data_IF_142099830326
#
_entry.id   IF_142099830326
#
_cell.length_a   1.000
_cell.length_b   1.000
_cell.length_c   1.000
_cell.angle_alpha   90.00
_cell.angle_beta   90.00
_cell.angle_gamma   90.00
#
_symmetry.space_group_name_H-M   'P 1'
#
loop_
_entity.id
_entity.type
_entity.pdbx_description
1 polymer ?
#
# COMPACT_ATOMS: atom_id res chain seq x y z
N UNK A 1 -2.27 23.14 3.45
CA UNK A 1 -3.07 21.98 3.77
C UNK A 1 -2.18 20.63 3.61
N UNK A 2 -2.84 20.34 5.07
CA UNK A 2 -1.98 18.86 5.23
C UNK A 2 -3.07 17.47 4.41
N UNK A 3 -1.45 16.94 4.15
CA UNK A 3 -1.95 15.44 3.27
C UNK A 3 -2.44 14.59 4.48
N UNK A 4 -2.93 13.60 4.00
CA UNK A 4 -3.52 12.21 5.04
C UNK A 4 -2.83 11.17 3.69
N UNK A 5 -1.81 10.16 4.90
CA UNK A 5 -1.41 8.95 4.84
C UNK A 5 -2.38 7.97 5.12
N UNK A 6 -2.94 7.09 4.65
CA UNK A 6 -3.27 6.22 4.86
C UNK A 6 -2.37 4.62 4.37
N UNK A 7 -2.53 3.72 5.50
CA UNK A 7 -1.83 2.58 5.52
C UNK A 7 -2.78 1.38 5.29
N UNK A 8 -2.80 0.20 4.82
CA UNK A 8 -3.81 -0.78 4.94
C UNK A 8 -3.63 -1.90 4.51
N UNK A 9 -4.24 -2.87 5.12
CA UNK A 9 -3.50 -4.45 4.54
C UNK A 9 -5.20 -4.68 4.24
N UNK A 10 -5.20 -5.87 2.91
CA UNK A 10 -5.53 -7.08 2.97
C UNK A 10 -5.03 -8.14 2.37
N UNK A 11 -6.19 -9.41 2.02
CA UNK A 11 -6.41 -10.19 1.77
C UNK A 11 -6.26 -10.61 0.45
N UNK A 12 -5.73 -11.45 -0.37
CA UNK A 12 -5.77 -11.72 -1.45
C UNK A 12 -6.92 -12.82 -1.78
N UNK A 13 -8.21 -12.43 -2.40
CA UNK A 13 -8.82 -12.93 -3.24
C UNK A 13 -8.59 -14.30 -3.53
N UNK A 14 -9.25 -15.24 -3.54
CA UNK A 14 -9.07 -16.89 -4.04
C UNK A 14 -8.79 -16.75 -5.33
N UNK A 15 -8.10 -17.27 -6.13
CA UNK A 15 -7.57 -17.31 -7.71
C UNK A 15 -7.29 -16.09 -8.16
N UNK A 16 -7.12 -15.02 -7.23
CA UNK A 16 -6.12 -13.77 -7.73
C UNK A 16 -5.06 -14.59 -8.65
N UNK A 17 -4.83 -14.01 -9.86
CA UNK A 17 -3.74 -13.93 -10.70
C UNK A 17 -2.68 -13.04 -11.14
N UNK A 18 -1.75 -13.32 -11.07
CA UNK A 18 -0.92 -11.54 -11.66
C UNK A 18 -0.95 -10.98 -12.63
N UNK A 19 -2.22 -11.51 -13.53
CA UNK A 19 -2.43 -10.61 -14.30
C UNK A 19 -3.59 -9.34 -13.70
N UNK A 20 -3.96 -9.84 -12.70
CA UNK A 20 -4.89 -9.52 -12.20
C UNK A 20 -4.48 -8.55 -10.94
N UNK A 21 -3.02 -8.74 -10.24
CA UNK A 21 -1.95 -7.52 -9.72
C UNK A 21 -1.68 -6.71 -10.88
N UNK A 22 -1.32 -7.02 -12.17
CA UNK A 22 -0.67 -6.15 -13.16
C UNK A 22 -1.76 -5.15 -13.38
N UNK A 23 -3.05 -5.27 -13.06
CA UNK A 23 -4.00 -4.65 -13.84
C UNK A 23 -4.84 -3.61 -12.91
N UNK A 24 -4.32 -4.15 -11.12
CA UNK A 24 -4.71 -2.82 -10.28
C UNK A 24 -3.50 -1.93 -9.96
N UNK A 25 -2.69 -2.70 -10.36
CA UNK A 25 -1.06 -1.67 -10.47
C UNK A 25 -1.43 -0.34 -11.65
N UNK A 26 -1.63 -0.94 -12.55
CA UNK A 26 -2.20 0.31 -13.77
C UNK A 26 -3.09 0.99 -13.69
N UNK A 27 -4.42 0.54 -13.35
CA UNK A 27 -5.21 1.46 -12.87
C UNK A 27 -4.43 2.36 -12.11
N UNK A 28 -3.92 2.07 -11.02
CA UNK A 28 -3.32 3.14 -9.78
C UNK A 28 -2.41 4.33 -10.04
N UNK A 29 -1.32 3.67 -11.51
CA UNK A 29 -0.64 4.48 -12.03
C UNK A 29 -1.10 5.34 -13.22
N UNK A 30 -2.36 5.17 -13.26
CA UNK A 30 -2.96 5.77 -14.86
C UNK A 30 -3.98 6.94 -13.90
N UNK A 31 -5.21 6.65 -12.93
CA UNK A 31 -5.49 7.44 -12.40
C UNK A 31 -5.45 7.84 -11.02
N UNK A 32 -4.56 7.88 -10.84
CA UNK A 32 -3.98 8.56 -9.20
C UNK A 32 -3.33 9.69 -9.63
N UNK A 33 -2.80 9.94 -10.07
CA UNK A 33 -2.22 11.30 -10.49
C UNK A 33 -3.08 12.50 -11.05
N UNK A 34 -4.31 12.24 -11.60
CA UNK A 34 -5.45 12.87 -11.66
C UNK A 34 -6.17 13.33 -10.34
N UNK A 35 -6.05 12.16 -9.57
CA UNK A 35 -6.17 12.63 -7.99
C UNK A 35 -5.47 13.18 -6.84
N UNK A 36 -4.44 13.79 -7.67
CA UNK A 36 -2.90 13.76 -6.53
C UNK A 36 -2.86 12.85 -5.49
N UNK A 37 -2.96 11.88 -5.94
CA UNK A 37 -2.64 10.17 -4.82
C UNK A 37 -1.26 9.92 -5.41
N UNK A 38 -0.63 9.68 -4.60
CA UNK A 38 0.60 9.10 -4.53
C UNK A 38 0.94 8.16 -3.38
N UNK A 39 1.95 7.25 -3.30
CA UNK A 39 1.84 6.19 -2.48
C UNK A 39 2.83 4.78 -2.46
N UNK A 40 2.82 3.32 -2.24
CA UNK A 40 3.41 2.33 -2.55
C UNK A 40 2.37 1.59 -2.25
N UNK A 41 2.64 0.21 -3.23
CA UNK A 41 1.80 -0.83 -2.92
C UNK A 41 2.55 -2.06 -2.96
N UNK A 42 2.40 -2.90 -1.89
CA UNK A 42 3.24 -4.26 -1.77
C UNK A 42 2.61 -5.53 -1.73
N UNK A 43 2.61 -6.17 -2.56
CA UNK A 43 2.32 -7.28 -3.18
C UNK A 43 3.04 -8.76 -2.82
N UNK A 44 2.44 -10.14 -1.63
CA UNK A 44 3.75 -10.80 -1.03
C UNK A 44 3.01 -12.16 -1.53
N UNK A 45 2.24 -11.99 -2.54
CA UNK A 45 1.18 -13.58 -3.24
C UNK A 45 0.05 -13.73 -2.13
N UNK A 46 0.16 -13.31 -1.04
CA UNK A 46 -0.84 -13.53 0.17
C UNK A 46 -2.13 -12.27 0.44
N UNK A 47 -1.59 -10.97 0.28
CA UNK A 47 -2.17 -10.27 0.04
C UNK A 47 -1.22 -8.69 -0.01
N UNK A 48 -2.01 -7.62 0.45
CA UNK A 48 -1.57 -6.37 -0.21
C UNK A 48 -1.57 -5.92 1.01
N UNK A 49 0.00 -4.66 1.13
CA UNK A 49 0.01 -3.37 2.24
C UNK A 49 0.15 -2.63 1.17
N UNK A 50 -0.78 -1.41 1.49
CA UNK A 50 -0.71 -0.18 0.57
C UNK A 50 -0.57 0.73 1.20
N UNK A 51 0.49 2.01 0.88
CA UNK A 51 0.19 3.78 1.57
C UNK A 51 -0.39 4.66 0.55
N UNK A 52 -0.98 5.18 1.05
CA UNK A 52 -1.80 5.98 0.42
C UNK A 52 -1.43 7.28 0.67
N UNK A 53 -1.27 8.06 -0.18
CA UNK A 53 -0.87 9.82 0.46
C UNK A 53 -1.67 10.90 -0.49
N UNK A 54 -2.55 11.88 -0.08
CA UNK A 54 -2.88 12.69 -0.71
C UNK A 54 -4.18 13.42 0.13
N UNK A 55 -4.98 14.49 -0.82
CA UNK A 55 -5.91 14.99 0.20
C UNK A 55 -6.80 14.32 0.65
N UNK A 56 -7.36 14.90 1.94
CA UNK A 56 -8.26 13.65 2.68
C UNK A 56 -9.36 13.32 1.76
N UNK A 57 -10.20 14.31 0.79
CA UNK A 57 -11.20 13.83 0.24
C UNK A 57 -10.48 12.74 -0.85
N UNK A 58 -9.61 13.16 -1.64
CA UNK A 58 -9.17 12.00 -2.46
C UNK A 58 -8.75 10.39 -1.81
N UNK A 59 -8.11 10.70 -1.00
CA UNK A 59 -7.78 9.21 -0.12
C UNK A 59 -8.98 8.98 0.53
N UNK A 60 -10.09 9.46 0.74
CA UNK A 60 -11.14 8.69 1.20
C UNK A 60 -12.12 8.39 0.15
N UNK A 61 -12.35 8.98 -1.76
CA UNK A 61 -12.89 8.57 -2.03
C UNK A 61 -12.01 7.08 -2.54
N UNK A 62 -10.63 7.30 -2.41
CA UNK A 62 -9.93 6.21 -3.79
C UNK A 62 -10.31 5.15 -2.24
N UNK A 63 -10.24 5.17 -0.83
CA UNK A 63 -10.48 4.21 -0.08
C UNK A 63 -11.69 2.95 -0.25
N UNK A 64 -12.77 3.72 -0.75
CA UNK A 64 -14.29 3.50 -1.21
C UNK A 64 -14.20 3.12 -2.47
N UNK A 65 -13.57 2.86 -3.27
CA UNK A 65 -13.29 2.24 -4.19
C UNK A 65 -12.60 1.05 -4.35
N UNK A 66 -11.28 1.09 -3.18
CA UNK A 66 -10.47 0.12 -2.87
C UNK A 66 -11.50 -1.42 -2.21
N UNK A 67 -12.02 -0.82 -1.27
CA UNK A 67 -12.80 -1.30 -0.22
C UNK A 67 -14.05 -2.09 -0.75
N UNK A 68 -14.35 -1.55 -2.07
CA UNK A 68 -15.60 -2.41 -2.99
C UNK A 68 -14.62 -3.57 -3.74
N UNK A 69 -14.02 -3.27 -3.95
CA UNK A 69 -12.42 -4.13 -5.30
C UNK A 69 -13.15 -5.82 -4.74
N UNK A 70 -13.60 -6.64 -5.06
CA UNK A 70 -13.75 -7.78 -4.88
C UNK A 70 -12.46 -9.10 -4.88
N UNK A 71 -11.30 -8.04 -6.12
CA UNK A 71 -9.77 -9.10 -5.76
C UNK A 71 -9.63 -8.95 -4.60
N UNK A 72 -9.75 -8.70 -3.16
CA UNK A 72 -9.36 -8.79 -2.24
C UNK A 72 -10.49 -8.48 -1.42
N UNK A 73 -10.20 -8.81 0.26
CA UNK A 73 -10.97 -9.14 1.32
C UNK A 73 -10.15 -8.81 2.17
N UNK A 74 -11.15 -8.58 3.74
CA UNK A 74 -10.37 -8.83 5.00
C UNK A 74 -9.42 -7.36 5.09
N UNK A 75 -9.91 -6.42 4.74
CA UNK A 75 -9.76 -5.19 4.29
C UNK A 75 -9.39 -4.43 6.03
N UNK A 76 -8.11 -4.13 6.53
CA UNK A 76 -7.87 -3.53 7.92
C UNK A 76 -7.27 -1.99 7.38
N UNK A 77 -7.82 -0.94 8.27
CA UNK A 77 -6.60 0.14 8.07
C UNK A 77 -5.85 0.18 9.14
N UNK A 78 -4.37 0.05 8.77
CA UNK A 78 -3.87 -0.06 9.78
C UNK A 78 -3.29 0.83 10.66
N UNK A 79 -2.96 2.46 9.67
CA UNK A 79 -2.62 3.44 10.03
C UNK A 79 -3.19 5.16 9.60
N UNK A 80 -4.33 5.85 10.05
CA UNK A 80 -4.30 7.01 9.56
C UNK A 80 -2.94 8.57 9.89
N UNK A 81 -2.78 9.43 9.19
CA UNK A 81 -2.37 10.23 9.89
C UNK A 81 -2.45 11.21 9.04
N UNK A 82 -2.06 12.67 9.48
CA UNK A 82 -1.54 14.07 8.89
C UNK A 82 -0.40 13.80 8.93
N UNK A 83 0.06 14.45 7.48
CA UNK A 83 1.43 14.82 7.26
C UNK A 83 1.96 15.93 6.60
N UNK A 84 2.90 17.07 6.52
CA UNK A 84 3.25 18.17 5.86
C UNK A 84 3.42 17.91 4.34
N UNK A 85 4.47 16.56 4.57
CA UNK A 85 5.48 16.37 3.22
C UNK A 85 4.92 14.72 3.23
N UNK A 86 4.56 14.97 1.19
CA UNK A 86 4.67 13.31 0.97
C UNK A 86 5.73 12.25 0.96
N UNK A 87 6.18 10.86 1.60
CA UNK A 87 7.08 10.00 1.73
C UNK A 87 7.19 9.64 0.10
N UNK A 88 6.10 9.64 -0.36
CA UNK A 88 6.84 8.85 -2.14
C UNK A 88 6.07 10.44 -2.69
N UNK A 89 6.72 11.62 -3.14
CA UNK A 89 6.02 12.53 -3.77
C UNK A 89 6.21 11.97 -5.45
N UNK A 90 7.08 11.38 -5.86
CA UNK A 90 7.38 11.35 -7.22
C UNK A 90 6.82 9.90 -8.00
N UNK A 91 5.99 8.97 -6.81
CA UNK A 91 5.15 7.86 -7.05
C UNK A 91 3.85 7.82 -7.25
N UNK A 92 3.00 7.98 -8.47
CA UNK A 92 1.67 8.12 -8.24
C UNK A 92 0.73 6.32 -7.76
N UNK A 93 2.30 5.19 -7.99
CA UNK A 93 1.86 4.19 -7.14
C UNK A 93 3.31 3.19 -7.47
N UNK A 94 4.13 3.04 -6.56
CA UNK A 94 5.22 2.34 -6.96
C UNK A 94 4.85 0.96 -6.64
N UNK A 95 5.09 0.03 -7.37
CA UNK A 95 4.75 -1.46 -6.68
C UNK A 95 6.65 -2.07 -6.15
N UNK A 96 6.18 -2.88 -5.65
CA UNK A 96 7.10 -3.75 -4.78
C UNK A 96 6.91 -5.45 -4.22
N UNK A 97 6.83 -5.97 -5.57
CA UNK A 97 6.61 -7.71 -5.37
C UNK A 97 7.32 -8.36 -4.02
N UNK A 98 6.83 -9.15 -3.51
CA UNK A 98 7.96 -9.66 -2.17
C UNK A 98 7.90 -10.69 -1.84
N UNK A 99 8.38 -11.33 -0.95
CA UNK A 99 8.93 -12.99 -0.31
C UNK A 99 7.29 -13.13 0.51
N UNK A 100 6.47 -13.84 0.18
CA UNK A 100 5.36 -13.89 1.52
C UNK A 100 5.84 -14.20 2.60
N UNK A 101 7.44 -14.94 3.30
CA UNK A 101 7.93 -14.83 4.51
C UNK A 101 8.29 -13.26 5.15
N UNK A 102 7.87 -13.44 6.25
CA UNK A 102 8.28 -11.82 6.81
C UNK A 102 9.25 -11.53 6.68
N UNK A 103 10.62 -11.89 7.06
CA UNK A 103 12.32 -11.63 7.15
C UNK A 103 12.44 -11.43 6.09
N UNK A 104 12.05 -12.47 4.76
CA UNK A 104 12.28 -11.52 3.17
C UNK A 104 11.66 -10.49 2.93
N UNK A 105 10.31 -10.35 2.86
CA UNK A 105 9.29 -9.56 2.20
C UNK A 105 10.18 -8.34 3.08
N UNK A 106 10.29 -8.14 4.24
CA UNK A 106 10.50 -6.91 5.08
C UNK A 106 11.77 -6.46 4.19
N UNK A 107 12.62 -7.92 3.95
CA UNK A 107 14.17 -7.04 3.50
C UNK A 107 13.93 -6.20 1.99
N UNK A 108 12.81 -6.73 1.24
CA UNK A 108 12.41 -6.21 0.10
C UNK A 108 11.77 -4.84 0.07
N UNK A 109 11.26 -4.57 1.08
CA UNK A 109 10.34 -3.68 1.12
C UNK A 109 11.29 -2.60 1.40
N UNK A 110 12.32 -2.54 2.38
CA UNK A 110 13.26 -2.05 3.20
C UNK A 110 14.23 -1.06 1.99
N UNK A 111 14.60 -2.41 1.04
CA UNK A 111 15.49 -1.94 -0.15
C UNK A 111 14.83 -1.11 -1.03
N UNK A 112 13.45 -0.89 -1.41
CA UNK A 112 13.00 -0.23 -1.60
C UNK A 112 12.87 1.18 -1.19
N UNK A 113 12.21 1.09 -0.10
CA UNK A 113 12.08 2.70 0.70
C UNK A 113 12.73 3.08 1.70
N UNK A 114 13.56 2.80 2.33
CA UNK A 114 14.23 3.05 3.80
C UNK A 114 14.96 4.28 3.96
N UNK A 115 15.20 5.31 2.71
CA UNK A 115 15.32 6.22 2.91
C UNK A 115 13.73 7.47 2.31
N UNK A 116 13.07 6.86 2.59
CA UNK A 116 11.80 7.84 2.42
C UNK A 116 10.93 7.74 3.35
N UNK A 117 10.72 6.92 4.10
CA UNK A 117 10.14 6.74 5.62
C UNK A 117 10.88 6.98 6.72
N UNK A 118 10.57 7.89 7.73
CA UNK A 118 10.77 7.80 9.05
C UNK A 118 10.26 6.78 9.79
N UNK A 119 11.18 6.94 11.18
CA UNK A 119 11.39 5.59 12.11
C UNK A 119 9.83 5.45 12.80
N UNK A 120 8.44 5.99 12.55
CA UNK A 120 7.19 6.26 12.80
C UNK A 120 6.45 5.42 11.78
N UNK A 121 6.43 6.30 10.41
CA UNK A 121 6.14 5.36 9.67
C UNK A 121 6.70 3.98 9.09
N UNK A 122 8.31 3.27 9.55
CA UNK A 122 8.86 2.38 9.34
C UNK A 122 8.07 1.35 10.65
N UNK A 123 7.91 1.21 11.55
CA UNK A 123 7.25 0.89 12.13
C UNK A 123 5.95 -0.16 12.01
N UNK A 124 4.81 1.44 11.37
CA UNK A 124 3.71 1.31 10.91
C UNK A 124 3.99 -0.34 9.51
N UNK A 125 4.99 0.41 8.35
CA UNK A 125 5.30 -1.02 7.63
C UNK A 125 5.69 -2.14 8.25
N UNK A 126 6.07 -2.22 9.21
CA UNK A 126 6.92 -3.43 10.17
C UNK A 126 5.40 -4.16 10.34
N UNK A 127 4.64 -3.83 10.71
CA UNK A 127 3.58 -4.28 11.73
C UNK A 127 2.53 -4.70 10.62
N UNK A 128 2.47 -3.66 9.42
CA UNK A 128 1.26 -4.09 8.42
C UNK A 128 2.36 -5.60 7.68
N UNK A 129 3.48 -4.99 7.89
CA UNK A 129 3.34 -6.71 6.85
C UNK A 129 3.72 -7.57 7.43
N UNK A 130 3.65 -7.72 8.75
CA UNK A 130 3.67 -8.79 9.48
C UNK A 130 2.27 -9.20 9.63
N UNK A 131 1.02 -8.76 9.25
CA UNK A 131 -0.14 -9.10 9.40
C UNK A 131 -0.43 -9.65 8.02
N UNK A 132 0.35 -9.61 6.72
CA UNK A 132 -0.04 -10.40 5.81
C UNK A 132 1.04 -11.47 5.34
N UNK A 133 2.28 -11.54 6.18
CA UNK A 133 3.13 -12.38 6.22
C UNK A 133 2.71 -14.03 6.40
N UNK A 134 3.27 -14.25 6.26
CA UNK A 134 3.21 -16.20 6.68
C UNK A 134 3.76 -16.59 7.76
N UNK A 135 2.91 -16.83 8.87
CA UNK A 135 4.11 -17.85 9.54
C UNK A 135 5.35 -18.62 8.97
N UNK A 136 6.63 -18.15 10.13
CA UNK A 136 7.96 -19.05 10.06
C UNK A 136 7.87 -20.46 9.84
#
# INVERSE_FOLDING_TARGET
MDLVALTYTSRSASGLTPRDVDLIHRAAITYNPLDGITGLLVYNGNGFMQIIEGAESAVDDLMSRITADIRHNELEVRDRRSQAERCFPHWSMYRVDVSPSFERGLSGVEDAVTQMIDASMRAVVVSSLAAISTPA
#
